data_IF_565620435462
#
_entry.id   IF_565620435462
#
_cell.length_a   1.000
_cell.length_b   1.000
_cell.length_c   1.000
_cell.angle_alpha   90.00
_cell.angle_beta   90.00
_cell.angle_gamma   90.00
#
_symmetry.space_group_name_H-M   'P 1'
#
loop_
_entity.id
_entity.type
_entity.pdbx_description
1 polymer ?
#
# COMPACT_ATOMS: atom_id res chain seq x y z
N UNK A 1 -17.33 22.17 2.60
CA UNK A 1 -16.78 22.62 1.09
C UNK A 1 -17.61 20.94 0.59
N UNK A 2 -16.75 19.77 1.12
CA UNK A 2 -16.83 18.39 0.20
C UNK A 2 -18.41 17.83 0.69
N UNK A 3 -18.84 17.97 2.25
CA UNK A 3 -20.10 17.73 2.88
C UNK A 3 -21.32 17.44 1.77
N UNK A 4 -21.69 19.04 1.43
CA UNK A 4 -22.93 18.84 0.26
C UNK A 4 -22.72 18.02 -0.62
N UNK A 5 -21.51 18.16 -1.64
CA UNK A 5 -21.68 17.93 -3.01
C UNK A 5 -21.78 16.15 -2.79
N UNK A 6 -21.38 15.70 -1.73
CA UNK A 6 -21.17 14.11 -1.48
C UNK A 6 -23.12 13.75 -1.19
N UNK A 7 -23.45 14.61 -0.83
CA UNK A 7 -24.59 14.39 -0.63
C UNK A 7 -25.73 14.92 -1.78
N UNK A 8 -25.32 15.45 -2.62
CA UNK A 8 -25.81 15.60 -3.98
C UNK A 8 -25.44 14.65 -4.95
N UNK A 9 -24.37 14.00 -4.48
CA UNK A 9 -24.46 12.27 -5.27
C UNK A 9 -25.05 11.10 -4.65
N UNK A 10 -25.75 11.12 -3.80
CA UNK A 10 -26.74 9.87 -3.36
C UNK A 10 -26.06 9.46 -2.39
N UNK A 11 -24.97 9.99 -2.21
CA UNK A 11 -24.48 8.93 -0.66
C UNK A 11 -24.75 9.32 0.71
N UNK A 12 -24.73 8.72 1.18
CA UNK A 12 -25.38 8.30 2.94
C UNK A 12 -24.76 9.38 3.98
N UNK A 13 -25.47 10.23 4.13
CA UNK A 13 -24.85 11.28 5.00
C UNK A 13 -24.10 10.85 6.00
N UNK A 14 -24.00 9.90 6.71
CA UNK A 14 -23.30 9.01 7.68
C UNK A 14 -21.87 9.08 6.78
N UNK A 15 -21.71 8.42 5.46
CA UNK A 15 -20.44 8.27 4.93
C UNK A 15 -20.13 9.22 4.24
N UNK A 16 -20.48 10.71 4.16
CA UNK A 16 -20.36 11.92 3.75
C UNK A 16 -19.23 12.22 5.21
N UNK A 17 -19.92 12.14 6.70
CA UNK A 17 -19.23 12.42 7.96
C UNK A 17 -18.24 11.79 7.79
N UNK A 18 -17.69 10.64 7.72
CA UNK A 18 -16.97 9.83 7.94
C UNK A 18 -15.51 9.73 6.72
N UNK A 19 -15.91 10.49 5.31
CA UNK A 19 -14.88 11.10 4.47
C UNK A 19 -14.15 11.85 4.89
N UNK A 20 -15.08 12.69 5.61
CA UNK A 20 -14.51 14.30 6.19
C UNK A 20 -13.71 14.07 6.73
N UNK A 21 -14.10 13.40 8.30
CA UNK A 21 -13.37 12.70 9.32
C UNK A 21 -12.50 12.14 8.83
N UNK A 22 -12.30 11.27 7.85
CA UNK A 22 -11.13 10.04 7.34
C UNK A 22 -9.73 10.90 6.69
N UNK A 23 -9.65 12.02 6.25
CA UNK A 23 -9.18 12.61 5.16
C UNK A 23 -8.54 13.68 6.17
N UNK A 24 -9.52 14.21 6.92
CA UNK A 24 -8.73 14.81 8.32
C UNK A 24 -7.82 14.28 9.16
N UNK A 25 -7.60 12.84 9.61
CA UNK A 25 -6.96 12.38 10.36
C UNK A 25 -6.20 11.58 9.42
N UNK A 26 -5.77 11.75 7.76
CA UNK A 26 -4.74 11.48 7.06
C UNK A 26 -4.06 12.63 6.79
N UNK A 27 -4.69 13.86 7.03
CA UNK A 27 -3.99 15.15 7.12
C UNK A 27 -3.21 15.13 7.94
N UNK A 28 -3.09 14.39 9.23
CA UNK A 28 -2.15 14.70 10.01
C UNK A 28 -0.50 13.31 9.68
N UNK A 29 -0.92 13.02 8.67
CA UNK A 29 0.51 12.22 7.98
C UNK A 29 1.24 12.47 7.06
N UNK A 30 1.22 14.35 6.71
CA UNK A 30 1.57 14.62 5.93
C UNK A 30 2.95 15.35 6.38
N UNK A 31 4.25 15.54 6.28
CA UNK A 31 5.41 16.05 6.45
C UNK A 31 5.21 17.61 6.07
N UNK A 32 4.85 18.50 6.59
CA UNK A 32 5.96 18.37 7.73
C UNK A 32 5.19 18.50 9.56
N UNK A 33 3.52 18.12 9.48
CA UNK A 33 2.59 18.59 10.72
C UNK A 33 2.66 16.63 11.48
N UNK A 34 3.24 15.50 11.04
CA UNK A 34 3.56 13.96 11.32
C UNK A 34 4.29 13.70 12.24
N UNK A 35 3.23 13.86 13.88
CA UNK A 35 3.75 14.09 15.08
C UNK A 35 4.17 12.55 15.11
N UNK A 36 3.52 11.29 14.90
CA UNK A 36 3.17 9.72 14.87
C UNK A 36 5.21 9.59 13.90
N UNK A 37 5.27 9.78 13.50
CA UNK A 37 6.74 10.00 12.61
C UNK A 37 7.75 10.39 13.37
N UNK A 38 7.14 11.97 13.58
CA UNK A 38 8.57 12.39 14.33
C UNK A 38 8.52 11.81 15.81
N UNK A 39 7.80 11.49 16.33
CA UNK A 39 8.35 10.33 17.58
C UNK A 39 8.54 8.97 17.60
N UNK A 40 8.24 8.66 16.71
CA UNK A 40 8.77 7.52 16.15
C UNK A 40 10.53 7.42 16.00
N UNK A 41 10.50 8.57 15.22
CA UNK A 41 11.91 8.86 14.68
C UNK A 41 13.06 9.33 16.10
N UNK A 42 12.35 9.46 17.11
CA UNK A 42 12.82 10.08 18.34
C UNK A 42 13.29 8.65 19.23
N UNK A 43 12.87 7.78 19.35
CA UNK A 43 13.06 6.47 19.41
C UNK A 43 13.92 5.81 19.47
N UNK A 44 13.47 5.41 17.40
CA UNK A 44 14.85 4.53 16.57
C UNK A 44 15.96 5.84 17.08
N UNK A 45 16.08 7.13 17.07
CA UNK A 45 17.44 7.88 16.48
C UNK A 45 17.63 8.25 15.01
N UNK A 46 16.46 8.06 14.63
CA UNK A 46 16.62 8.62 13.17
C UNK A 46 15.99 9.70 13.26
N UNK A 47 16.62 9.96 11.42
CA UNK A 47 16.09 11.60 11.40
C UNK A 47 14.73 11.62 10.75
N UNK A 48 13.95 12.82 11.62
CA UNK A 48 13.01 12.89 11.77
C UNK A 48 11.73 12.80 10.51
N UNK A 49 12.59 14.09 9.35
CA UNK A 49 11.55 14.41 8.15
C UNK A 49 12.21 13.48 6.97
N UNK A 50 13.25 12.55 7.04
CA UNK A 50 13.24 11.13 5.96
C UNK A 50 11.97 10.41 6.72
N UNK A 51 11.90 10.18 8.03
CA UNK A 51 11.02 9.41 8.80
C UNK A 51 9.75 9.71 7.71
N UNK A 52 9.29 10.73 8.57
CA UNK A 52 8.08 11.28 8.02
C UNK A 52 7.49 10.95 6.77
N UNK A 53 8.75 11.63 5.51
CA UNK A 53 8.81 11.45 3.96
C UNK A 53 8.33 9.68 3.63
N UNK A 54 8.95 8.70 4.45
CA UNK A 54 9.01 7.21 4.20
C UNK A 54 7.44 6.80 4.46
N UNK A 55 6.87 7.39 5.87
CA UNK A 55 5.84 6.89 6.21
C UNK A 55 4.61 7.66 5.61
N UNK A 56 4.78 8.74 5.15
CA UNK A 56 3.85 9.59 3.99
C UNK A 56 3.87 8.53 2.72
N UNK A 57 5.14 8.23 2.20
CA UNK A 57 5.30 7.39 0.67
C UNK A 57 3.99 6.03 1.18
N UNK A 58 4.49 6.07 2.24
CA UNK A 58 3.40 4.39 2.70
C UNK A 58 1.72 4.40 2.88
N UNK A 59 1.91 5.98 3.62
CA UNK A 59 0.14 6.12 3.47
C UNK A 59 -0.60 6.90 2.43
N UNK A 60 -0.14 6.31 1.27
CA UNK A 60 -0.93 6.79 0.23
C UNK A 60 -2.04 6.03 0.01
N UNK A 61 -2.25 4.69 0.53
CA UNK A 61 -3.04 3.87 0.35
C UNK A 61 -4.35 4.29 0.72
N UNK A 62 -4.11 5.01 1.76
CA UNK A 62 -5.09 5.79 2.58
C UNK A 62 -6.08 6.44 1.73
N UNK A 63 -5.74 7.21 0.87
CA UNK A 63 -6.32 8.56 0.05
C UNK A 63 -7.32 7.53 -0.71
N UNK A 64 -7.48 6.24 -0.74
CA UNK A 64 -8.36 5.04 -1.63
C UNK A 64 -9.46 4.46 -0.58
N UNK A 65 -9.42 4.95 0.45
CA UNK A 65 -10.54 4.52 1.07
C UNK A 65 -11.79 5.11 1.24
N UNK A 66 -11.77 6.46 1.28
CA UNK A 66 -13.08 7.56 1.02
C UNK A 66 -13.21 7.37 -0.42
N UNK A 67 -12.56 6.96 -1.49
CA UNK A 67 -13.42 6.62 -2.39
C UNK A 67 -13.96 4.89 -2.31
N UNK A 68 -13.43 3.84 -1.83
CA UNK A 68 -14.30 2.99 -1.24
C UNK A 68 -16.03 2.95 -0.57
N UNK A 69 -15.52 3.81 0.64
CA UNK A 69 -16.71 3.82 1.06
C UNK A 69 -17.65 4.81 0.42
N UNK A 70 -17.57 5.43 -0.51
CA UNK A 70 -18.48 6.38 -1.19
C UNK A 70 -19.04 5.32 -2.53
N UNK A 71 -18.62 4.02 -2.86
CA UNK A 71 -18.53 3.55 -3.56
C UNK A 71 -19.09 1.98 -3.68
N UNK A 72 -18.24 1.63 -2.34
CA UNK A 72 -18.92 0.19 -1.70
C UNK A 72 -19.78 0.37 -0.71
N UNK A 73 -20.34 -0.39 0.02
CA UNK A 73 -21.05 -0.70 1.42
C UNK A 73 -20.07 -0.96 2.56
N UNK A 74 -19.02 -0.46 2.63
CA UNK A 74 -17.33 -0.56 3.44
C UNK A 74 -18.04 -0.28 4.60
N UNK A 75 -18.96 0.55 4.79
CA UNK A 75 -19.56 1.00 6.21
C UNK A 75 -20.97 0.25 6.65
N UNK A 76 -21.38 -0.66 5.73
CA UNK A 76 -22.80 -0.91 6.01
C UNK A 76 -23.47 -0.21 6.11
N UNK A 77 -23.93 1.07 5.44
CA UNK A 77 -24.90 1.96 5.56
C UNK A 77 -25.30 1.82 4.27
N UNK A 78 -26.80 1.70 4.27
CA UNK A 78 -28.12 2.19 3.39
C UNK A 78 -29.25 1.00 3.18
N UNK A 79 -30.04 1.39 2.64
CA UNK A 79 -31.61 0.92 2.51
C UNK A 79 -31.77 -0.72 2.73
N UNK A 80 -30.86 -1.33 2.43
CA UNK A 80 -30.22 -2.85 2.12
C UNK A 80 -29.32 -3.27 2.95
N UNK A 81 -28.72 -2.61 3.91
CA UNK A 81 -27.10 -2.78 4.09
C UNK A 81 -26.92 -2.90 5.41
N UNK A 82 -27.09 -4.12 6.59
CA UNK A 82 -26.60 -4.14 7.97
C UNK A 82 -25.15 -4.60 7.69
N UNK A 83 -24.44 -3.92 9.17
CA UNK A 83 -23.16 -4.38 9.01
C UNK A 83 -22.74 -5.55 9.20
N UNK A 84 -23.09 -6.65 9.12
CA UNK A 84 -23.05 -8.22 9.70
C UNK A 84 -23.30 -8.57 7.82
N UNK A 85 -23.73 -7.77 6.72
CA UNK A 85 -24.30 -8.14 5.82
C UNK A 85 -23.04 -8.63 4.75
N UNK A 86 -22.82 -9.79 4.29
CA UNK A 86 -22.04 -10.63 3.70
C UNK A 86 -21.28 -9.42 2.82
N UNK A 87 -21.48 -8.50 1.80
CA UNK A 87 -21.13 -7.64 0.96
C UNK A 87 -20.13 -6.37 1.97
N UNK A 88 -20.40 -6.33 3.15
CA UNK A 88 -19.83 -5.48 4.04
C UNK A 88 -18.91 -5.95 4.19
N UNK A 89 -18.59 -7.24 4.80
CA UNK A 89 -17.45 -8.06 5.30
C UNK A 89 -16.30 -8.52 4.09
N UNK A 90 -17.26 -8.95 2.59
CA UNK A 90 -16.02 -9.03 1.39
C UNK A 90 -15.62 -7.91 0.74
N UNK A 91 -16.13 -6.40 0.92
CA UNK A 91 -15.64 -5.10 0.82
C UNK A 91 -14.53 -5.25 2.12
N UNK A 92 -14.83 -5.28 3.13
CA UNK A 92 -13.74 -5.36 4.38
C UNK A 92 -12.36 -5.85 3.99
N UNK A 93 -12.62 -7.12 3.27
CA UNK A 93 -11.47 -8.14 2.94
C UNK A 93 -10.84 -7.76 1.91
N UNK A 94 -11.64 -7.37 0.58
CA UNK A 94 -10.62 -7.33 -0.48
C UNK A 94 -10.02 -5.95 -0.59
N UNK A 95 -10.83 -4.53 0.29
CA UNK A 95 -10.05 -3.75 0.53
C UNK A 95 -8.89 -3.63 1.22
N UNK A 96 -8.90 -5.08 2.34
CA UNK A 96 -7.93 -4.72 3.02
C UNK A 96 -6.65 -5.43 2.34
N UNK A 97 -6.60 -6.65 1.09
CA UNK A 97 -5.92 -7.26 0.41
C UNK A 97 -5.42 -6.19 -0.59
N UNK A 98 -6.60 -4.95 -0.98
CA UNK A 98 -5.70 -4.13 -2.01
C UNK A 98 -4.92 -3.37 -1.45
N UNK A 99 -5.04 -2.82 -0.27
CA UNK A 99 -4.20 -2.14 0.58
C UNK A 99 -2.39 -2.70 0.96
N UNK A 100 -3.17 -3.92 1.12
CA UNK A 100 -1.56 -4.47 1.50
C UNK A 100 -1.18 -4.72 -0.24
N UNK A 101 -1.64 -5.36 -1.18
CA UNK A 101 -0.80 -5.07 -2.64
C UNK A 101 -0.46 -4.31 -3.20
N UNK A 102 -1.34 -2.86 -2.51
CA UNK A 102 -0.78 -1.81 -2.55
C UNK A 102 0.69 -0.91 -1.87
N UNK A 103 0.52 -1.23 -0.76
CA UNK A 103 1.69 -1.42 0.03
C UNK A 103 3.08 -1.99 -0.60
N UNK A 104 2.97 -3.01 -0.98
CA UNK A 104 3.46 -3.89 -1.29
C UNK A 104 3.96 -3.31 -2.51
N UNK A 105 3.05 -3.25 -3.66
CA UNK A 105 3.73 -2.65 -4.97
C UNK A 105 4.67 -0.79 -4.75
N UNK A 106 4.33 0.09 -4.22
CA UNK A 106 5.08 0.80 -3.22
C UNK A 106 6.37 0.37 -2.95
N UNK A 107 6.50 -0.17 -2.00
CA UNK A 107 8.06 -0.79 -1.37
C UNK A 107 8.50 -2.13 -2.49
N UNK A 108 8.19 -2.16 -3.03
CA UNK A 108 8.60 -3.06 -3.60
C UNK A 108 9.01 -4.81 -3.36
N UNK A 109 8.38 -4.80 -1.94
CA UNK A 109 8.77 -6.00 -1.20
C UNK A 109 7.50 -6.37 -0.34
N UNK A 110 7.46 -7.69 -0.18
CA UNK A 110 6.30 -8.70 0.17
C UNK A 110 7.15 -9.62 1.19
N UNK A 111 7.32 -10.66 0.53
CA UNK A 111 8.80 -11.55 1.47
C UNK A 111 9.98 -10.93 0.97
N UNK A 112 9.98 -10.69 -0.43
CA UNK A 112 11.32 -10.44 -0.67
C UNK A 112 11.32 -9.20 -1.47
N UNK A 113 12.67 -8.69 -1.90
CA UNK A 113 12.68 -7.81 -2.93
C UNK A 113 11.69 -8.41 -4.06
N UNK A 114 10.08 -7.25 -4.55
CA UNK A 114 10.02 -7.80 -5.76
C UNK A 114 10.34 -7.38 -7.13
N UNK A 115 10.68 -8.46 -8.28
CA UNK A 115 11.20 -8.15 -9.75
C UNK A 115 9.79 -6.95 -10.13
N UNK A 116 10.52 -6.35 -11.43
CA UNK A 116 9.18 -5.54 -11.76
C UNK A 116 8.08 -6.16 -12.46
N UNK A 117 7.55 -6.98 -12.66
CA UNK A 117 6.58 -8.28 -13.37
C UNK A 117 5.91 -8.51 -12.00
N UNK A 118 6.58 -8.99 -10.56
CA UNK A 118 5.68 -8.63 -9.70
C UNK A 118 5.00 -7.91 -8.91
N UNK A 119 6.04 -6.17 -9.04
CA UNK A 119 5.55 -4.97 -9.18
C UNK A 119 4.04 -4.80 -9.59
N UNK A 120 4.31 -5.01 -10.97
CA UNK A 120 2.96 -4.42 -11.96
C UNK A 120 1.93 -5.54 -11.34
N UNK A 121 2.03 -6.91 -11.09
CA UNK A 121 1.44 -7.55 -11.18
C UNK A 121 0.23 -7.26 -9.31
N UNK A 122 0.94 -6.68 -8.37
CA UNK A 122 0.64 -5.76 -7.47
C UNK A 122 0.15 -5.14 -7.24
N UNK A 123 0.25 -4.20 -8.31
CA UNK A 123 -0.53 -2.44 -9.24
C UNK A 123 -1.66 -3.35 -9.84
N UNK A 124 -1.26 -4.15 -10.46
CA UNK A 124 -2.95 -4.93 -11.13
C UNK A 124 -3.79 -5.59 -10.15
N UNK A 125 -3.45 -6.58 -9.05
CA UNK A 125 -4.18 -6.26 -8.15
C UNK A 125 -5.05 -5.86 -7.31
N UNK A 126 -4.33 -4.76 -7.00
CA UNK A 126 -4.72 -3.70 -6.13
C UNK A 126 -5.95 -2.78 -6.71
N UNK A 127 -5.72 -2.64 -8.18
CA UNK A 127 -6.63 -1.29 -8.99
C UNK A 127 -7.37 -2.37 -9.52
N UNK A 128 -7.73 -4.04 -9.06
CA UNK A 128 -8.97 -4.84 -9.38
C UNK A 128 -9.91 -4.87 -8.26
N UNK A 129 -8.43 -4.66 -6.70
CA UNK A 129 -9.43 -4.98 -5.55
C UNK A 129 -10.25 -3.99 -5.18
N UNK A 130 -9.84 -2.65 -5.33
CA UNK A 130 -10.58 -1.35 -5.37
C UNK A 130 -11.77 -1.02 -6.42
N UNK A 131 -11.29 -1.80 -7.19
CA UNK A 131 -12.59 -1.21 -8.89
C UNK A 131 -14.08 -2.13 -7.92
N UNK A 132 -15.69 -1.18 -7.81
CA UNK A 132 -16.72 -1.97 -7.43
C UNK A 132 -17.37 -2.49 -8.90
N UNK A 133 -16.45 -3.65 -8.71
CA UNK A 133 -16.72 -5.00 -9.63
C UNK A 133 -16.44 -6.43 -8.97
N UNK A 134 -17.76 -7.16 -8.91
CA UNK A 134 -17.35 -8.61 -8.15
C UNK A 134 -16.06 -9.61 -9.58
N UNK A 135 -16.49 -9.09 -10.64
CA UNK A 135 -15.04 -9.87 -11.78
C UNK A 135 -13.79 -9.51 -11.39
N UNK A 136 -14.08 -7.92 -11.12
CA UNK A 136 -12.59 -7.04 -10.55
C UNK A 136 -11.96 -7.53 -9.71
N UNK A 137 -12.54 -8.06 -8.58
CA UNK A 137 -12.58 -8.59 -7.18
C UNK A 137 -12.15 -9.82 -7.24
N UNK A 138 -12.06 -10.81 -8.24
CA UNK A 138 -12.15 -12.09 -8.64
C UNK A 138 -10.71 -11.74 -9.19
N UNK A 139 -10.45 -11.20 -10.34
CA UNK A 139 -9.19 -10.65 -11.06
C UNK A 139 -7.81 -10.45 -10.30
N UNK A 140 -8.67 -9.49 -9.49
CA UNK A 140 -7.45 -8.92 -8.24
C UNK A 140 -6.91 -9.85 -7.28
N UNK A 141 -7.67 -10.65 -7.05
CA UNK A 141 -7.53 -12.13 -6.20
C UNK A 141 -6.51 -13.16 -6.81
N UNK A 142 -6.92 -13.29 -7.98
CA UNK A 142 -5.83 -13.93 -8.68
C UNK A 142 -4.77 -13.64 -9.45
N UNK A 143 -4.51 -11.85 -9.28
CA UNK A 143 -2.90 -11.89 -9.40
C UNK A 143 -2.24 -11.30 -8.40
N UNK A 144 -2.99 -11.25 -7.33
CA UNK A 144 -2.31 -11.09 -5.91
C UNK A 144 -1.96 -12.45 -5.44
N UNK A 145 -2.76 -13.72 -5.56
CA UNK A 145 -2.36 -15.16 -5.28
C UNK A 145 -0.71 -15.57 -6.48
N UNK A 146 -1.05 -14.97 -8.29
CA UNK A 146 -0.16 -15.47 -8.75
C UNK A 146 1.47 -14.45 -8.05
N UNK A 147 1.39 -13.07 -8.07
CA UNK A 147 1.98 -12.57 -7.53
C UNK A 147 2.96 -13.40 -6.27
N UNK A 148 2.06 -13.69 -4.69
CA UNK A 148 2.20 -14.29 -4.42
C UNK A 148 2.99 -15.44 -4.08
N UNK A 149 2.96 -16.29 -4.98
CA UNK A 149 3.17 -17.40 -5.50
C UNK A 149 4.73 -17.66 -6.04
N UNK A 150 4.57 -16.99 -7.07
CA UNK A 150 5.87 -16.12 -7.70
C UNK A 150 7.02 -15.31 -6.48
N UNK A 151 6.84 -14.82 -5.56
CA UNK A 151 7.62 -14.85 -4.50
C UNK A 151 8.19 -15.72 -3.97
N UNK A 152 7.23 -16.75 -3.43
CA UNK A 152 7.63 -18.11 -2.43
C UNK A 152 8.36 -18.98 -3.33
N UNK A 153 7.86 -18.88 -4.56
CA UNK A 153 8.50 -20.61 -5.15
C UNK A 153 9.74 -20.00 -6.11
N UNK A 154 10.31 -18.24 -6.54
CA UNK A 154 11.33 -18.37 -7.56
C UNK A 154 12.66 -17.19 -6.65
N UNK A 155 13.19 -18.55 -6.19
CA UNK A 155 14.73 -17.33 -5.95
C UNK A 155 15.32 -16.74 -7.43
N UNK A 156 14.98 -15.18 -7.10
CA UNK A 156 15.78 -14.66 -8.19
C UNK A 156 17.41 -14.57 -8.05
N UNK A 157 18.13 -15.02 -8.56
CA UNK A 157 19.80 -15.01 -8.29
C UNK A 157 20.66 -14.28 -8.61
N UNK A 158 20.74 -13.35 -8.01
CA UNK A 158 21.31 -12.11 -7.74
C UNK A 158 22.33 -11.88 -9.09
N UNK A 159 21.91 -11.33 -10.20
CA UNK A 159 22.89 -10.86 -11.43
C UNK A 159 24.26 -10.52 -10.81
N UNK A 160 25.19 -11.31 -10.73
CA UNK A 160 26.76 -11.17 -10.57
C UNK A 160 26.74 -10.52 -11.89
N UNK A 161 27.35 -9.34 -12.24
CA UNK A 161 27.68 -8.85 -13.16
C UNK A 161 29.28 -8.37 -13.35
N UNK A 162 29.29 -9.99 -13.41
CA UNK A 162 31.27 -10.26 -13.75
C UNK A 162 31.47 -9.74 -15.16
N UNK A 163 31.88 -8.34 -15.07
CA UNK A 163 32.35 -7.52 -16.49
C UNK A 163 34.18 -7.69 -15.44
N UNK A 164 34.39 -9.03 -15.71
CA UNK A 164 36.29 -9.28 -16.20
C UNK A 164 36.76 -9.20 -17.53
N UNK A 165 38.16 -8.80 -17.36
CA UNK A 165 39.05 -9.56 -16.89
C UNK A 165 40.09 -8.58 -16.76
N UNK A 166 40.90 -9.05 -15.93
CA UNK A 166 42.39 -9.15 -15.30
C UNK A 166 43.04 -7.75 -15.09
N UNK A 167 43.61 -7.29 -14.30
CA UNK A 167 44.66 -6.62 -13.96
C UNK A 167 45.48 -7.44 -12.52
N UNK A 168 46.41 -8.00 -12.89
CA UNK A 168 47.39 -8.75 -11.78
C UNK A 168 48.35 -8.28 -11.52
N UNK A 169 48.45 -7.25 -10.05
CA UNK A 169 49.63 -7.08 -9.17
C UNK A 169 49.40 -7.98 -7.96
N UNK A 170 50.48 -8.86 -8.23
CA UNK A 170 50.67 -9.32 -6.15
C UNK A 170 51.60 -8.12 -5.59
N UNK A 171 51.80 -7.21 -5.30
CA UNK A 171 52.85 -7.45 -4.21
C UNK A 171 52.23 -6.57 -2.87
N UNK A 172 52.29 -7.64 -1.63
CA UNK A 172 53.87 -8.38 -1.18
C UNK A 172 53.25 -7.34 0.55
N UNK A 173 53.07 -8.17 0.90
CA UNK A 173 52.97 -8.43 2.49
C UNK A 173 54.49 -7.91 3.30
N UNK A 174 54.96 -6.60 3.75
CA UNK A 174 55.95 -6.41 4.39
C UNK A 174 55.95 -4.93 4.83
N UNK A 175 56.21 -4.34 5.66
CA UNK A 175 56.86 -4.89 6.77
C UNK A 175 56.66 -3.64 8.42
N UNK A 176 55.72 -3.72 9.44
CA UNK A 176 56.27 -2.74 10.59
C UNK A 176 56.27 -1.16 10.33
N UNK A 177 55.64 -0.63 11.07
CA UNK A 177 55.92 0.54 11.91
C UNK A 177 54.63 0.51 12.60
#
# INVERSE_FOLDING_TARGET
LAGPALLDMGVPIMVAHMIVFWYSQDANVTPPVSLASFAGAGIAKANPMKTALVSWKLAKGLYIIPIVMAYRPLLGMGDNYDLFHWEVILTMVTTTLGLVAFASAIERYFFRKATLIETLLFWLAAIGLFWPAYWADAAGLIALIIACSLQKFYHVTPTTNNTGPHDGKPLEQSSTA
#
